data_IF_827310232414
#
_entry.id   IF_827310232414
#
_cell.length_a   1.000
_cell.length_b   1.000
_cell.length_c   1.000
_cell.angle_alpha   90.00
_cell.angle_beta   90.00
_cell.angle_gamma   90.00
#
_symmetry.space_group_name_H-M   'P 1'
#
loop_
_entity.id
_entity.type
_entity.pdbx_description
1 polymer ?
#
# COMPACT_ATOMS: atom_id res chain seq x y z
N UNK A 1 -70.51 -32.48 -38.16
CA UNK A 1 -69.72 -32.87 -36.84
C UNK A 1 -70.42 -31.06 -36.42
N UNK A 2 -70.90 -30.84 -35.20
CA UNK A 2 -71.91 -29.72 -34.74
C UNK A 2 -70.44 -28.61 -34.63
N UNK A 3 -70.39 -27.51 -35.54
CA UNK A 3 -69.97 -26.04 -35.03
C UNK A 3 -69.65 -25.77 -33.54
N UNK A 4 -70.21 -26.00 -32.60
CA UNK A 4 -70.36 -25.83 -31.12
C UNK A 4 -69.46 -26.80 -30.38
N UNK A 5 -69.22 -27.93 -31.02
CA UNK A 5 -67.83 -28.82 -30.31
C UNK A 5 -66.52 -28.27 -30.72
N UNK A 6 -66.27 -27.30 -31.99
CA UNK A 6 -65.17 -27.00 -32.35
C UNK A 6 -64.56 -25.34 -31.15
N UNK A 7 -65.34 -24.73 -31.08
CA UNK A 7 -65.56 -23.65 -30.43
C UNK A 7 -65.20 -23.95 -28.85
N UNK A 8 -65.00 -24.83 -28.30
CA UNK A 8 -65.54 -25.96 -26.55
C UNK A 8 -63.96 -26.11 -26.69
N UNK A 9 -63.42 -26.94 -28.12
CA UNK A 9 -61.72 -27.50 -27.93
C UNK A 9 -60.99 -26.15 -27.78
N UNK A 10 -61.57 -25.17 -28.87
CA UNK A 10 -60.44 -24.09 -29.03
C UNK A 10 -60.27 -23.07 -27.64
N UNK A 11 -61.47 -22.96 -27.32
CA UNK A 11 -61.32 -22.20 -25.32
C UNK A 11 -60.81 -23.13 -24.62
N UNK A 12 -60.80 -24.60 -24.57
CA UNK A 12 -59.87 -24.93 -23.36
C UNK A 12 -58.38 -25.05 -24.09
N UNK A 13 -58.10 -25.01 -25.38
CA UNK A 13 -56.72 -25.44 -25.59
C UNK A 13 -56.55 -23.91 -25.44
N UNK A 14 -56.83 -22.86 -25.86
CA UNK A 14 -56.17 -21.60 -25.38
C UNK A 14 -55.97 -21.10 -23.73
N UNK A 15 -57.11 -21.39 -23.26
CA UNK A 15 -57.32 -21.26 -21.59
C UNK A 15 -55.85 -22.21 -20.97
N UNK A 16 -55.61 -23.32 -21.44
CA UNK A 16 -54.70 -24.09 -21.28
C UNK A 16 -52.74 -23.44 -21.88
N UNK A 17 -52.76 -23.11 -23.06
CA UNK A 17 -51.49 -22.10 -23.03
C UNK A 17 -51.41 -20.63 -22.54
N UNK A 18 -52.69 -20.28 -22.04
CA UNK A 18 -52.59 -18.91 -21.46
C UNK A 18 -51.53 -19.51 -19.76
N UNK A 19 -52.35 -20.61 -19.36
CA UNK A 19 -52.07 -20.59 -17.81
C UNK A 19 -50.38 -21.43 -18.06
N UNK A 20 -50.36 -22.05 -18.98
CA UNK A 20 -48.89 -22.27 -19.33
C UNK A 20 -47.74 -21.45 -19.34
N UNK A 21 -47.97 -20.21 -20.24
CA UNK A 21 -47.54 -19.47 -20.45
C UNK A 21 -47.26 -18.62 -19.08
N UNK A 22 -48.37 -17.98 -18.24
CA UNK A 22 -48.30 -17.75 -17.02
C UNK A 22 -47.51 -18.73 -16.35
N UNK A 23 -47.60 -19.72 -15.86
CA UNK A 23 -46.67 -20.77 -14.81
C UNK A 23 -45.13 -20.42 -15.45
N UNK A 24 -44.81 -20.20 -16.46
CA UNK A 24 -43.39 -20.35 -16.89
C UNK A 24 -43.03 -18.61 -16.91
N UNK A 25 -43.49 -17.84 -16.97
CA UNK A 25 -43.49 -16.63 -16.43
C UNK A 25 -43.19 -16.48 -15.26
N UNK A 26 -44.09 -16.95 -14.39
CA UNK A 26 -43.70 -16.88 -12.81
C UNK A 26 -42.81 -17.32 -11.96
N UNK A 27 -42.48 -18.65 -13.27
CA UNK A 27 -41.46 -19.36 -12.61
C UNK A 27 -39.79 -18.76 -13.03
N UNK A 28 -40.24 -18.05 -14.47
CA UNK A 28 -38.60 -17.49 -14.48
C UNK A 28 -38.41 -16.08 -13.39
N UNK A 29 -39.70 -15.34 -13.27
CA UNK A 29 -39.54 -14.11 -11.87
C UNK A 29 -38.84 -14.61 -11.07
N UNK A 30 -39.58 -16.02 -10.56
CA UNK A 30 -38.93 -16.45 -8.95
C UNK A 30 -37.39 -16.39 -9.52
N UNK A 31 -37.14 -17.42 -10.06
CA UNK A 31 -35.79 -17.41 -10.40
C UNK A 31 -34.95 -16.13 -10.69
N UNK A 32 -35.18 -15.67 -11.00
CA UNK A 32 -34.53 -13.97 -11.59
C UNK A 32 -34.60 -13.41 -10.35
N UNK A 33 -35.14 -13.59 -9.48
CA UNK A 33 -35.38 -12.85 -7.89
C UNK A 33 -34.38 -13.54 -6.51
N UNK A 34 -34.32 -15.01 -7.37
CA UNK A 34 -33.63 -16.03 -6.12
C UNK A 34 -32.19 -15.50 -7.17
N UNK A 35 -31.51 -15.44 -8.19
CA UNK A 35 -30.17 -14.86 -8.16
C UNK A 35 -29.70 -13.76 -8.01
N UNK A 36 -31.00 -12.57 -8.27
CA UNK A 36 -30.61 -11.31 -8.03
C UNK A 36 -30.36 -11.49 -5.97
N UNK A 37 -31.34 -11.86 -5.37
CA UNK A 37 -31.13 -11.98 -4.28
C UNK A 37 -30.00 -13.05 -3.72
N UNK A 38 -28.71 -14.03 -4.26
CA UNK A 38 -28.17 -14.55 -3.98
C UNK A 38 -26.82 -13.37 -4.54
N UNK A 39 -27.13 -13.05 -5.44
CA UNK A 39 -26.07 -11.87 -5.89
C UNK A 39 -25.94 -10.78 -5.23
N UNK A 40 -26.89 -10.04 -4.21
CA UNK A 40 -26.87 -9.08 -3.54
C UNK A 40 -26.50 -9.34 -2.34
N UNK A 41 -26.64 -10.80 -1.61
CA UNK A 41 -26.05 -11.42 -1.02
C UNK A 41 -24.39 -11.93 -0.38
N UNK A 42 -24.19 -11.91 -2.02
CA UNK A 42 -22.80 -12.17 -2.40
C UNK A 42 -21.75 -11.06 -2.22
N UNK A 43 -21.97 -10.37 -3.22
CA UNK A 43 -21.85 -8.31 -3.08
C UNK A 43 -21.74 -7.93 -1.64
N UNK A 44 -22.60 -8.34 -1.09
CA UNK A 44 -22.73 -7.90 0.63
C UNK A 44 -21.38 -8.24 1.05
N UNK A 45 -21.24 -9.57 1.08
CA UNK A 45 -20.36 -10.18 1.84
C UNK A 45 -18.72 -9.64 1.52
N UNK A 46 -18.51 -9.16 0.59
CA UNK A 46 -17.35 -8.62 0.04
C UNK A 46 -17.24 -6.91 0.95
N UNK A 47 -18.11 -6.36 0.30
CA UNK A 47 -18.48 -4.88 1.08
C UNK A 47 -18.33 -4.96 2.35
N UNK A 48 -18.38 -5.81 3.16
CA UNK A 48 -17.99 -6.15 4.80
C UNK A 48 -17.21 -6.44 5.29
N UNK A 49 -16.05 -6.94 4.53
CA UNK A 49 -14.86 -7.74 4.63
C UNK A 49 -13.65 -7.07 5.32
N UNK A 50 -13.40 -6.92 6.59
CA UNK A 50 -12.17 -5.53 6.92
C UNK A 50 -11.02 -6.28 6.58
N UNK A 51 -10.19 -5.64 5.66
CA UNK A 51 -8.76 -6.09 5.70
C UNK A 51 -7.76 -5.76 6.86
N UNK A 52 -7.64 -6.96 7.42
CA UNK A 52 -6.37 -6.79 8.52
C UNK A 52 -4.84 -6.76 8.44
N UNK A 53 -4.39 -5.03 8.61
CA UNK A 53 -3.25 -4.84 8.02
C UNK A 53 -2.16 -4.81 9.44
N UNK A 54 -1.07 -6.24 9.24
CA UNK A 54 -0.06 -6.31 10.33
C UNK A 54 0.92 -5.34 9.93
N UNK A 55 1.68 -4.74 10.83
CA UNK A 55 3.05 -3.70 10.84
C UNK A 55 3.96 -3.69 11.51
N UNK A 56 5.09 -4.24 11.34
CA UNK A 56 6.58 -4.20 12.36
C UNK A 56 7.05 -3.29 11.78
N UNK A 57 7.74 -2.44 12.74
CA UNK A 57 8.44 -0.98 13.02
C UNK A 57 9.89 -1.53 13.88
N UNK A 58 10.95 -0.85 13.20
CA UNK A 58 12.33 -0.92 13.82
C UNK A 58 12.36 -0.27 15.65
N UNK A 59 11.57 0.56 15.39
CA UNK A 59 11.26 1.41 16.24
C UNK A 59 9.93 2.20 17.06
N UNK A 60 9.90 2.80 17.92
CA UNK A 60 8.73 3.94 18.34
C UNK A 60 8.48 5.19 17.55
N UNK A 61 7.33 5.77 17.74
CA UNK A 61 7.17 7.50 17.45
C UNK A 61 8.23 8.32 17.77
N UNK A 62 9.59 7.48 19.05
CA UNK A 62 10.89 8.64 19.28
C UNK A 62 11.62 8.79 18.26
N UNK A 63 11.65 7.94 17.34
CA UNK A 63 12.09 8.27 15.94
C UNK A 63 11.20 9.01 15.03
N UNK A 64 11.92 9.73 13.92
CA UNK A 64 10.59 10.29 13.11
C UNK A 64 10.85 9.86 11.98
N UNK A 65 11.25 8.54 11.40
CA UNK A 65 11.56 7.32 10.76
C UNK A 65 10.33 6.65 10.97
N UNK A 66 10.35 6.07 12.01
CA UNK A 66 8.71 5.39 12.51
C UNK A 66 7.79 5.68 12.56
N UNK A 67 8.05 7.45 12.96
CA UNK A 67 6.47 8.32 13.08
C UNK A 67 6.20 8.27 12.31
N UNK A 68 6.46 8.80 10.67
CA UNK A 68 6.18 9.03 9.34
C UNK A 68 5.53 7.42 9.49
N UNK A 69 5.61 6.04 9.44
CA UNK A 69 4.85 5.55 9.06
C UNK A 69 3.70 4.99 9.89
N UNK A 70 3.71 5.25 11.36
CA UNK A 70 2.67 5.51 12.41
C UNK A 70 1.68 6.70 12.09
N UNK A 71 1.70 7.76 11.62
CA UNK A 71 1.19 8.86 11.40
C UNK A 71 0.46 8.44 10.05
N UNK A 72 0.86 7.98 8.71
CA UNK A 72 0.85 7.06 7.55
C UNK A 72 -0.45 6.42 7.69
N UNK A 73 -0.28 5.57 8.88
CA UNK A 73 -1.38 4.43 9.45
C UNK A 73 -2.10 4.91 9.83
N UNK A 74 -1.99 6.25 10.83
CA UNK A 74 -3.11 6.66 11.53
C UNK A 74 -4.01 7.46 10.23
N UNK A 75 -3.41 8.24 9.22
CA UNK A 75 -4.40 8.77 8.39
C UNK A 75 -5.07 7.56 7.71
N UNK A 76 -4.55 6.77 6.99
CA UNK A 76 -5.35 4.91 6.61
C UNK A 76 -6.33 5.13 7.33
N UNK A 77 -6.53 4.94 8.88
CA UNK A 77 -7.02 4.40 9.49
C UNK A 77 -8.58 5.33 9.92
N UNK A 78 -7.89 6.66 9.71
CA UNK A 78 -9.11 7.72 9.64
C UNK A 78 -10.21 7.72 8.09
N UNK A 79 -9.70 7.58 7.13
CA UNK A 79 -9.89 7.36 6.02
C UNK A 79 -10.76 5.94 5.51
N UNK A 80 -10.48 5.00 6.18
CA UNK A 80 -11.06 3.86 5.97
C UNK A 80 -12.33 3.01 7.09
N UNK A 81 -11.56 3.89 8.18
CA UNK A 81 -12.84 3.43 9.30
C UNK A 81 -12.87 1.84 9.86
N UNK A 82 -13.97 1.43 9.73
CA UNK A 82 -13.65 -0.10 10.16
C UNK A 82 -13.50 -1.39 9.31
N UNK A 83 -13.42 -0.48 7.90
CA UNK A 83 -12.50 -0.89 7.02
C UNK A 83 -11.44 -1.85 6.64
N UNK A 84 -10.75 -0.90 8.25
CA UNK A 84 -9.35 -2.10 8.06
C UNK A 84 -8.99 -1.79 10.12
N UNK A 85 -8.53 -3.20 9.92
CA UNK A 85 -7.86 -3.70 11.62
C UNK A 85 -6.64 -3.44 11.69
N UNK A 86 -5.65 -2.90 12.37
CA UNK A 86 -4.37 -2.50 12.48
C UNK A 86 -4.24 -3.02 13.02
N UNK A 87 -2.93 -3.85 13.05
CA UNK A 87 -1.98 -5.04 14.33
C UNK A 87 -0.28 -4.04 14.19
N UNK A 88 0.02 -3.32 15.19
CA UNK A 88 1.07 -2.61 14.97
C UNK A 88 1.85 -3.27 15.60
N UNK A 89 3.30 -3.65 15.72
CA UNK A 89 4.29 -4.25 16.69
C UNK A 89 5.48 -3.30 16.42
N UNK A 90 5.81 -2.91 17.40
CA UNK A 90 6.86 -1.83 17.88
C UNK A 90 8.37 -2.38 18.36
N UNK A 91 9.78 -1.74 17.86
CA UNK A 91 11.01 -1.88 18.77
C UNK A 91 11.36 -3.49 18.14
N UNK A 92 10.58 -3.86 17.33
CA UNK A 92 11.15 -5.50 16.35
C UNK A 92 12.35 -4.72 16.03
N UNK A 93 13.52 -6.11 17.16
CA UNK A 93 15.20 -5.80 16.72
C UNK A 93 15.51 -6.28 15.28
N UNK A 94 16.01 -5.78 15.00
CA UNK A 94 16.91 -6.44 13.01
C UNK A 94 17.13 -7.80 13.29
N UNK A 95 17.42 -8.80 12.92
CA UNK A 95 17.24 -10.23 12.97
C UNK A 95 16.11 -11.34 14.14
N UNK A 96 15.36 -10.63 14.48
CA UNK A 96 13.90 -11.14 14.91
C UNK A 96 12.93 -11.13 14.09
N UNK A 97 13.15 -10.82 12.75
CA UNK A 97 11.57 -9.81 12.44
C UNK A 97 10.73 -11.33 12.27
N UNK A 98 11.34 -12.53 11.99
CA UNK A 98 10.61 -13.20 11.46
C UNK A 98 9.52 -13.93 12.14
N UNK A 99 9.76 -14.17 13.69
CA UNK A 99 8.96 -14.47 14.84
C UNK A 99 7.18 -13.55 14.81
N UNK A 100 7.90 -12.40 14.71
CA UNK A 100 6.48 -11.08 14.72
C UNK A 100 6.08 -11.11 13.30
N UNK A 101 6.21 -11.80 11.93
CA UNK A 101 6.19 -11.72 10.75
C UNK A 101 5.16 -12.81 10.71
N UNK A 102 5.72 -14.43 11.15
CA UNK A 102 4.52 -15.06 11.39
C UNK A 102 3.41 -15.09 12.06
N UNK A 103 3.56 -14.18 13.06
CA UNK A 103 2.95 -14.05 14.21
C UNK A 103 1.72 -13.21 13.84
N UNK A 104 1.83 -12.06 13.10
CA UNK A 104 1.06 -11.23 11.98
C UNK A 104 -0.15 -11.95 11.12
N UNK A 105 1.12 -13.19 10.55
CA UNK A 105 0.38 -14.28 9.67
C UNK A 105 -1.15 -15.43 10.17
N UNK A 106 -0.40 -15.80 11.18
CA UNK A 106 -1.44 -16.59 11.99
C UNK A 106 -2.58 -15.89 12.65
N UNK A 107 -2.16 -14.21 12.95
CA UNK A 107 -3.13 -13.70 13.54
C UNK A 107 -4.20 -13.61 12.47
N UNK A 108 -3.68 -13.58 11.41
CA UNK A 108 -4.80 -13.61 9.87
C UNK A 108 -5.05 -11.96 9.10
N UNK A 109 -3.50 -11.73 9.39
CA UNK A 109 -3.33 -10.51 8.20
C UNK A 109 -3.16 -10.64 7.17
N UNK A 110 -4.31 -10.27 6.14
CA UNK A 110 -4.20 -9.95 4.88
C UNK A 110 -2.97 -9.04 4.01
N UNK A 111 -2.75 -8.49 4.61
CA UNK A 111 -1.47 -7.54 4.11
C UNK A 111 -0.47 -7.30 5.28
N UNK A 112 0.86 -7.44 5.14
CA UNK A 112 2.06 -6.88 6.51
C UNK A 112 2.90 -5.62 5.64
N UNK A 113 3.49 -4.82 6.31
CA UNK A 113 4.33 -4.43 6.15
C UNK A 113 5.61 -4.55 7.09
N UNK A 114 6.59 -4.33 6.51
CA UNK A 114 8.08 -4.51 7.15
C UNK A 114 8.68 -3.29 6.74
N UNK A 115 9.15 -2.49 7.69
CA UNK A 115 9.62 -0.85 7.78
C UNK A 115 10.88 -0.67 7.70
N UNK A 116 11.50 -2.23 7.85
CA UNK A 116 13.41 -1.55 7.84
C UNK A 116 13.97 -2.28 6.91
N UNK A 117 14.93 -1.43 6.21
CA UNK A 117 15.94 -2.23 4.91
C UNK A 117 16.32 -3.92 5.02
N UNK A 118 16.94 -4.03 6.68
CA UNK A 118 17.26 -5.18 6.94
C UNK A 118 16.64 -6.65 7.06
N UNK A 119 14.87 -5.96 7.20
CA UNK A 119 13.75 -7.07 7.31
C UNK A 119 13.57 -7.58 5.89
N UNK A 120 14.26 -7.00 4.89
CA UNK A 120 13.92 -7.47 3.06
C UNK A 120 13.53 -8.73 2.98
N UNK A 121 15.09 -9.67 2.99
CA UNK A 121 15.28 -11.19 3.05
C UNK A 121 14.65 -11.54 3.65
N UNK A 122 14.00 -11.86 5.22
CA UNK A 122 13.31 -12.49 5.67
C UNK A 122 11.87 -12.12 5.29
N UNK A 123 11.53 -11.10 5.17
CA UNK A 123 10.11 -10.90 4.52
C UNK A 123 9.87 -11.66 3.52
N UNK A 124 10.73 -11.68 2.37
CA UNK A 124 10.96 -12.03 1.38
C UNK A 124 10.74 -13.73 1.21
N UNK A 125 11.34 -14.34 2.22
CA UNK A 125 11.77 -15.63 2.49
C UNK A 125 9.37 -15.95 3.32
N UNK A 126 9.22 -15.66 4.04
CA UNK A 126 7.95 -15.48 4.65
C UNK A 126 6.92 -15.25 3.40
N UNK A 127 6.94 -14.27 2.86
CA UNK A 127 6.02 -14.40 1.50
C UNK A 127 5.80 -15.33 0.72
N UNK A 128 7.11 -16.15 0.48
CA UNK A 128 7.11 -17.24 -0.10
C UNK A 128 6.27 -18.45 0.39
N UNK A 129 6.33 -18.36 1.76
CA UNK A 129 5.80 -19.56 2.45
C UNK A 129 3.72 -19.08 2.70
N UNK A 130 4.18 -18.15 2.63
CA UNK A 130 2.33 -17.75 2.66
C UNK A 130 1.46 -16.97 1.52
N UNK A 131 1.53 -17.58 0.39
CA UNK A 131 1.09 -16.49 -0.76
C UNK A 131 -0.10 -16.32 -0.94
N UNK A 132 -0.82 -16.38 -0.05
CA UNK A 132 -2.16 -16.24 0.25
C UNK A 132 -2.55 -14.44 1.12
N UNK A 133 -0.95 -14.38 2.09
CA UNK A 133 -1.13 -12.88 2.35
C UNK A 133 0.06 -12.07 1.31
N UNK A 134 0.14 -10.51 1.49
CA UNK A 134 0.45 -9.89 0.86
C UNK A 134 1.22 -8.99 1.64
N UNK A 135 2.34 -9.24 1.42
CA UNK A 135 3.95 -8.15 1.35
C UNK A 135 4.46 -6.70 1.38
N UNK A 136 4.40 -6.39 1.88
CA UNK A 136 4.63 -4.92 1.56
C UNK A 136 6.11 -4.59 2.59
N UNK A 137 7.53 -4.47 1.26
CA UNK A 137 8.92 -3.90 2.17
C UNK A 137 8.69 -2.27 1.89
N UNK A 138 9.10 -1.77 2.93
CA UNK A 138 9.48 -0.26 2.91
C UNK A 138 11.05 -0.14 2.51
N UNK A 139 11.97 0.79 1.62
CA UNK A 139 13.35 0.80 2.14
C UNK A 139 14.12 -0.43 0.83
N UNK A 140 13.51 -1.40 0.80
CA UNK A 140 14.13 -2.30 -0.01
C UNK A 140 13.87 -2.78 -1.80
N UNK A 141 14.64 -3.15 -2.66
CA UNK A 141 14.54 -3.43 -3.90
C UNK A 141 14.50 -4.77 -3.93
N UNK A 142 14.40 -5.85 -3.08
CA UNK A 142 14.98 -7.15 -3.65
C UNK A 142 13.53 -7.68 -3.89
N UNK A 143 12.20 -7.45 -4.38
CA UNK A 143 11.02 -7.53 -5.32
C UNK A 143 11.40 -8.17 -6.60
N UNK A 144 12.23 -7.13 -7.31
CA UNK A 144 13.01 -7.50 -8.80
C UNK A 144 14.31 -8.42 -8.95
N UNK A 145 14.29 -9.37 -7.28
CA UNK A 145 15.51 -10.62 -7.60
C UNK A 145 14.96 -11.85 -7.57
N UNK A 146 15.53 -13.15 -8.08
CA UNK A 146 14.99 -13.97 -7.70
C UNK A 146 14.87 -14.98 -6.23
N UNK A 147 13.91 -15.45 -5.83
CA UNK A 147 12.71 -15.70 -6.36
C UNK A 147 11.41 -14.52 -6.72
N UNK A 148 10.96 -14.37 -8.29
CA UNK A 148 9.98 -13.43 -7.98
C UNK A 148 8.29 -13.97 -6.77
N UNK A 149 8.10 -13.26 -6.69
CA UNK A 149 6.75 -13.61 -5.78
C UNK A 149 5.73 -12.48 -6.38
N UNK A 150 4.27 -12.80 -6.22
CA UNK A 150 3.56 -12.23 -6.64
C UNK A 150 2.78 -11.40 -5.64
N UNK A 151 3.02 -12.28 -4.36
CA UNK A 151 2.70 -11.55 -3.32
C UNK A 151 3.25 -10.52 -1.97
N UNK A 152 4.69 -10.40 -3.06
CA UNK A 152 5.84 -9.48 -2.18
C UNK A 152 6.05 -8.35 -2.95
N UNK A 153 5.74 -6.96 -2.76
CA UNK A 153 6.21 -5.89 -3.27
C UNK A 153 6.67 -4.71 -2.35
N UNK A 154 7.84 -4.25 -2.84
CA UNK A 154 8.56 -3.17 -2.53
C UNK A 154 8.06 -2.09 -2.89
N UNK A 155 8.49 -0.85 -1.97
CA UNK A 155 8.43 0.50 -2.21
C UNK A 155 9.28 1.37 -1.62
N UNK A 156 9.54 2.54 -1.71
CA UNK A 156 10.42 3.59 -1.21
C UNK A 156 9.52 5.22 -1.69
N UNK A 157 9.58 5.68 -1.03
CA UNK A 157 9.59 7.32 -1.38
C UNK A 157 10.47 7.91 -1.90
N UNK A 158 10.03 9.44 -2.53
CA UNK A 158 11.05 10.48 -3.30
C UNK A 158 11.60 11.02 -2.19
N UNK A 159 12.29 10.16 -1.89
CA UNK A 159 13.32 10.92 -0.73
C UNK A 159 13.75 11.82 -1.21
N UNK A 160 14.67 11.75 -2.20
CA UNK A 160 15.65 12.73 -2.78
C UNK A 160 15.24 14.35 -3.40
N UNK A 161 13.64 14.31 -2.91
CA UNK A 161 12.92 15.27 -3.20
C UNK A 161 12.99 16.77 -1.83
N UNK A 162 12.46 15.68 -1.04
CA UNK A 162 12.97 16.44 0.18
C UNK A 162 14.32 16.63 0.83
N UNK A 163 15.48 16.14 0.19
CA UNK A 163 16.93 16.18 0.28
C UNK A 163 17.37 17.20 -0.68
N UNK A 164 16.35 17.66 -1.60
CA UNK A 164 16.82 18.92 -2.82
C UNK A 164 16.27 19.91 -1.53
N UNK A 165 15.45 19.86 -1.01
CA UNK A 165 14.87 20.83 -0.44
C UNK A 165 15.17 21.63 0.44
N UNK A 166 15.87 20.63 1.17
CA UNK A 166 17.03 20.98 2.77
C UNK A 166 17.83 21.46 2.06
N UNK A 167 18.55 20.84 0.89
CA UNK A 167 19.59 21.17 0.28
C UNK A 167 19.43 22.92 0.40
N UNK A 168 18.62 22.94 -0.49
CA UNK A 168 18.10 24.48 -0.70
C UNK A 168 18.03 25.71 0.15
N UNK A 169 17.10 25.32 1.64
CA UNK A 169 17.63 25.72 2.88
C UNK A 169 19.20 26.00 3.42
N UNK A 170 20.01 24.86 2.99
CA UNK A 170 21.26 24.91 3.13
C UNK A 170 22.24 26.07 2.74
N UNK A 171 21.56 25.71 1.45
CA UNK A 171 22.17 27.02 0.56
C UNK A 171 21.26 28.43 1.02
N UNK A 172 20.45 28.87 1.04
CA UNK A 172 20.17 30.24 1.95
C UNK A 172 20.80 30.17 3.19
N UNK A 173 21.08 29.77 3.74
CA UNK A 173 21.88 29.59 4.87
C UNK A 173 23.46 29.77 4.85
N UNK A 174 24.23 29.29 3.92
CA UNK A 174 25.70 29.78 3.17
C UNK A 174 25.00 31.33 2.42
N UNK A 175 24.45 31.65 2.33
CA UNK A 175 24.24 32.98 1.51
C UNK A 175 24.45 33.95 2.35
N UNK A 176 23.22 33.24 3.15
CA UNK A 176 23.37 34.73 4.51
C UNK A 176 25.17 34.70 5.27
N UNK A 177 25.40 33.95 5.06
CA UNK A 177 27.11 34.06 5.67
C UNK A 177 28.01 34.72 4.93
N UNK A 178 28.12 34.58 3.76
CA UNK A 178 28.56 34.99 2.38
C UNK A 178 28.26 36.48 2.66
N UNK A 179 26.55 37.20 2.70
CA UNK A 179 26.39 38.52 2.37
C UNK A 179 26.64 39.05 3.73
N UNK A 180 26.83 38.34 4.91
CA UNK A 180 27.63 38.66 6.63
C UNK A 180 28.98 39.30 6.43
N UNK A 181 29.30 38.44 5.39
CA UNK A 181 30.97 39.28 5.49
C UNK A 181 32.06 37.85 6.37
N UNK A 182 31.21 36.41 6.68
CA UNK A 182 31.71 35.64 7.76
C UNK A 182 32.59 34.68 6.43
N UNK A 183 31.96 34.56 5.50
CA UNK A 183 32.58 33.66 4.23
C UNK A 183 32.94 34.00 3.38
N UNK A 184 33.77 33.52 2.63
CA UNK A 184 33.39 33.79 0.81
C UNK A 184 32.58 32.84 0.02
N UNK A 185 31.96 33.21 -1.30
CA UNK A 185 31.92 31.83 -2.34
C UNK A 185 33.03 30.23 -1.70
N UNK A 186 33.98 30.65 -2.53
CA UNK A 186 34.93 30.03 -2.37
C UNK A 186 34.91 29.03 -1.14
N UNK A 187 34.29 29.41 -0.08
CA UNK A 187 34.44 28.70 1.25
C UNK A 187 33.33 28.22 1.69
N UNK A 188 32.47 28.33 0.80
CA UNK A 188 30.60 27.63 0.49
C UNK A 188 31.03 26.14 0.55
N UNK A 189 31.05 25.66 1.95
CA UNK A 189 31.58 24.02 1.93
C UNK A 189 30.24 23.40 2.83
N UNK A 190 30.13 22.00 2.30
CA UNK A 190 29.02 21.39 3.05
C UNK A 190 29.93 19.77 3.96
N UNK A 191 29.57 19.72 5.06
CA UNK A 191 29.73 18.27 5.24
C UNK A 191 28.39 17.63 5.53
N UNK A 192 28.47 16.16 4.69
CA UNK A 192 27.38 15.71 4.94
C UNK A 192 27.73 14.00 5.58
N UNK A 193 27.01 13.04 5.76
CA UNK A 193 27.28 12.26 6.95
C UNK A 193 25.79 11.08 6.31
N UNK A 194 26.56 10.28 4.82
CA UNK A 194 25.83 9.51 4.68
C UNK A 194 25.82 8.39 6.13
N UNK A 195 24.71 7.15 5.45
CA UNK A 195 24.17 5.98 6.59
C UNK A 195 25.18 4.96 5.93
N UNK A 196 24.52 5.09 4.74
CA UNK A 196 25.44 3.51 3.57
C UNK A 196 25.68 3.47 2.23
N UNK A 197 26.31 3.22 1.73
CA UNK A 197 26.61 3.86 0.36
C UNK A 197 25.92 3.05 -0.78
N UNK A 198 24.34 2.95 -0.18
CA UNK A 198 23.54 2.64 -0.96
C UNK A 198 23.12 3.43 -2.31
N UNK A 199 22.42 3.20 -3.67
CA UNK A 199 21.86 4.04 -4.50
C UNK A 199 20.80 5.51 -3.77
N UNK A 200 19.97 4.75 -2.94
CA UNK A 200 18.98 5.76 -2.35
C UNK A 200 19.99 7.03 -1.33
N UNK A 201 21.24 6.29 -0.59
CA UNK A 201 21.59 7.66 0.22
C UNK A 201 22.41 8.43 -0.96
N UNK A 202 22.96 8.05 -2.23
CA UNK A 202 23.35 8.58 -2.61
C UNK A 202 22.81 9.47 -3.47
N UNK A 203 21.51 8.87 -4.16
CA UNK A 203 20.90 10.22 -4.66
C UNK A 203 20.29 10.95 -3.60
N UNK A 204 20.28 10.90 -2.30
CA UNK A 204 19.63 11.74 -1.39
C UNK A 204 20.66 12.82 -1.10
N UNK A 205 22.02 12.47 -1.23
CA UNK A 205 23.03 13.63 -1.09
C UNK A 205 23.28 14.19 -2.31
N UNK A 206 23.46 13.65 -3.03
CA UNK A 206 23.42 14.40 -4.64
C UNK A 206 22.05 15.33 -4.52
N UNK A 207 21.23 14.69 -4.75
CA UNK A 207 19.92 15.80 -4.45
C UNK A 207 20.42 17.16 -3.39
N UNK A 208 20.91 16.91 -2.33
CA UNK A 208 20.98 18.07 -1.48
C UNK A 208 22.35 19.13 -1.56
N UNK A 209 22.72 19.00 -2.66
CA UNK A 209 24.15 19.35 -2.90
C UNK A 209 23.82 20.10 -3.84
N UNK A 210 22.92 19.83 -5.09
CA UNK A 210 21.90 20.47 -5.67
C UNK A 210 21.23 21.45 -5.64
N UNK A 211 20.25 21.10 -4.71
CA UNK A 211 19.02 22.21 -3.75
C UNK A 211 20.31 23.13 -3.27
N UNK A 212 21.22 22.86 -2.65
CA UNK A 212 22.43 23.99 -2.41
C UNK A 212 22.90 24.78 -3.36
N UNK A 213 23.43 24.14 -4.64
CA UNK A 213 23.95 24.87 -5.62
C UNK A 213 23.23 25.99 -6.53
N UNK A 214 21.75 25.61 -6.12
CA UNK A 214 20.53 26.54 -6.89
C UNK A 214 20.23 27.81 -6.31
N UNK A 215 21.46 28.27 -4.85
CA UNK A 215 21.08 28.94 -4.15
C UNK A 215 22.51 29.74 -4.63
N UNK A 216 23.53 29.12 -3.39
CA UNK A 216 24.87 28.97 -3.82
C UNK A 216 25.71 28.41 -5.28
N UNK A 217 25.85 28.44 -6.14
CA UNK A 217 26.31 27.70 -7.49
C UNK A 217 27.66 27.07 -7.05
N UNK A 218 28.90 27.24 -6.22
CA UNK A 218 30.28 27.86 -5.43
C UNK A 218 30.40 26.36 -4.95
N UNK A 219 28.79 25.70 -3.70
CA UNK A 219 29.33 24.91 -2.70
C UNK A 219 29.62 23.96 -3.44
N UNK A 220 30.25 23.61 -2.51
CA UNK A 220 31.04 22.16 -2.29
C UNK A 220 30.72 20.94 -1.27
N UNK A 221 30.66 20.16 -1.13
CA UNK A 221 30.42 18.88 -0.47
C UNK A 221 31.14 17.76 -0.19
N UNK A 222 31.76 17.28 1.18
CA UNK A 222 32.54 16.41 1.49
C UNK A 222 31.77 15.60 2.01
N UNK A 223 31.63 14.23 1.60
CA UNK A 223 30.40 13.23 2.19
C UNK A 223 31.31 12.51 2.56
N UNK A 224 31.19 11.74 4.45
CA UNK A 224 31.36 10.66 4.81
C UNK A 224 30.40 9.23 5.15
#
# INVERSE_FOLDING_TARGET
MKISNIKGIFSKMLSYTVKREFIITLMTCIAASIIIGVYMVYSRKDEDKSIKVGIIYVGDASTAYTDNFIEALADIKEEYGDKVEVMPMYNVAEGTEREYLEELVNAGCDLIFSTSYNYGITTKEIAGKYPDVQFCMATCSNANEEPYLDNYHTFMGAIYEGRYAAGVAAGIKLKELIDAGIITENEAKIGYVGAYPYAEVISGYTAFLLGARSVVSQTTMTVK
#
